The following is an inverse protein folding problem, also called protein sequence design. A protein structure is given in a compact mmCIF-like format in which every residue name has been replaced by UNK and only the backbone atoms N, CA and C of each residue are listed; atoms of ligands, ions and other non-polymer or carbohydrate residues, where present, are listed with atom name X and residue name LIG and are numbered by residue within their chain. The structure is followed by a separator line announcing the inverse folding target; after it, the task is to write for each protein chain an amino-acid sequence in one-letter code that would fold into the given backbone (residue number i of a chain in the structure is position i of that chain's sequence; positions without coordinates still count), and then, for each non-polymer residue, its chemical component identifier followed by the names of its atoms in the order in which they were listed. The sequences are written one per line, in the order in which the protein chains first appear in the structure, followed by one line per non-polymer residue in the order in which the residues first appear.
data_IF_848810290531
#
_entry.id   IF_848810290531
#
_cell.length_a   1.000
_cell.length_b   1.000
_cell.length_c   1.000
_cell.angle_alpha   90.00
_cell.angle_beta   90.00
_cell.angle_gamma   90.00
#
_symmetry.space_group_name_H-M   'P 1'
#
loop_
_entity.id
_entity.type
_entity.pdbx_description
1 polymer ?
#
# COMPACT_ATOMS: atom_id res chain seq x y z
N UNK A 1 -19.75 -32.49 -2.35
CA UNK A 1 -19.13 -31.80 -1.37
C UNK A 1 -17.66 -31.63 -0.85
N UNK A 2 -16.93 -31.19 -1.56
CA UNK A 2 -15.59 -31.59 -1.60
C UNK A 2 -15.04 -29.71 -1.73
N UNK A 3 -15.83 -28.87 -1.75
CA UNK A 3 -15.06 -27.51 -2.50
C UNK A 3 -15.60 -26.67 -1.18
N UNK A 4 -16.47 -26.46 -0.17
CA UNK A 4 -16.54 -25.84 1.15
C UNK A 4 -15.34 -25.63 1.97
N UNK A 5 -14.74 -26.80 2.13
CA UNK A 5 -13.63 -26.77 3.23
C UNK A 5 -12.02 -26.08 2.70
N UNK A 6 -12.03 -25.60 1.20
CA UNK A 6 -11.14 -24.75 0.18
C UNK A 6 -11.68 -23.79 0.46
N UNK A 7 -12.45 -23.38 0.27
CA UNK A 7 -13.21 -21.72 0.67
C UNK A 7 -12.90 -21.33 2.01
N UNK A 8 -13.16 -22.47 3.14
CA UNK A 8 -12.85 -21.50 4.69
C UNK A 8 -11.42 -21.40 5.13
N UNK A 9 -10.71 -22.03 4.11
CA UNK A 9 -9.63 -22.21 4.87
C UNK A 9 -8.89 -21.10 3.95
N UNK A 10 -8.97 -20.63 2.96
CA UNK A 10 -8.65 -19.21 1.95
C UNK A 10 -9.48 -18.21 2.66
N UNK A 11 -10.78 -18.45 3.30
CA UNK A 11 -11.42 -17.06 4.26
C UNK A 11 -10.66 -16.94 5.49
N UNK A 12 -10.05 -18.12 6.62
CA UNK A 12 -9.85 -18.12 7.00
C UNK A 12 -8.20 -17.55 7.64
N UNK A 13 -7.44 -17.90 6.07
CA UNK A 13 -5.94 -17.25 6.07
C UNK A 13 -6.03 -15.81 5.97
N UNK A 14 -7.04 -15.12 5.16
CA UNK A 14 -7.07 -13.92 4.80
C UNK A 14 -7.71 -13.76 6.24
N UNK A 15 -8.74 -13.69 6.70
CA UNK A 15 -8.73 -13.12 7.87
C UNK A 15 -7.60 -13.17 9.14
N UNK A 16 -6.64 -14.30 9.14
CA UNK A 16 -5.67 -14.48 9.75
C UNK A 16 -5.01 -13.20 9.58
N UNK A 17 -4.65 -12.83 8.52
CA UNK A 17 -3.49 -11.89 7.47
C UNK A 17 -3.82 -10.97 8.20
N UNK A 18 -5.24 -10.43 7.87
CA UNK A 18 -5.77 -9.32 8.68
C UNK A 18 -5.92 -8.95 9.65
N UNK A 19 -5.83 -9.87 10.72
CA UNK A 19 -5.64 -9.50 12.23
C UNK A 19 -4.51 -9.75 12.73
N UNK A 20 -3.70 -10.56 11.78
CA UNK A 20 -2.43 -10.14 11.96
C UNK A 20 -1.26 -8.63 11.98
N UNK A 21 -2.37 -8.18 10.89
CA UNK A 21 -1.75 -6.56 10.22
C UNK A 21 -2.37 -5.93 11.67
N UNK A 22 -3.42 -6.03 11.66
CA UNK A 22 -3.86 -5.07 12.88
C UNK A 22 -3.21 -5.39 13.91
N UNK A 23 -2.56 -6.41 14.12
CA UNK A 23 -1.59 -6.91 15.83
C UNK A 23 -0.64 -6.32 15.60
N UNK A 24 0.18 -6.25 14.26
CA UNK A 24 1.65 -5.74 14.30
C UNK A 24 1.44 -4.09 13.89
N UNK A 25 0.35 -3.31 13.87
CA UNK A 25 0.30 -1.55 13.64
C UNK A 25 -0.15 -1.45 15.20
N UNK A 26 -0.73 -2.23 15.99
CA UNK A 26 -1.25 -2.29 17.24
C UNK A 26 -0.06 -2.29 18.44
N UNK A 27 1.18 -3.39 18.05
CA UNK A 27 2.52 -3.89 18.70
C UNK A 27 3.30 -2.99 18.13
N UNK A 28 3.40 -1.97 17.20
CA UNK A 28 4.84 -1.36 16.81
C UNK A 28 5.26 -0.24 17.89
N UNK A 29 5.95 -0.41 18.38
CA UNK A 29 6.02 1.24 19.49
C UNK A 29 6.34 2.50 18.88
N UNK A 30 5.58 3.29 18.24
CA UNK A 30 6.11 4.71 18.45
C UNK A 30 7.37 5.18 19.11
N UNK A 31 8.79 4.92 18.79
CA UNK A 31 10.11 5.16 19.16
C UNK A 31 10.00 6.48 18.74
N UNK A 32 9.40 7.85 19.49
CA UNK A 32 10.26 9.31 19.75
C UNK A 32 11.62 8.90 19.85
N UNK A 33 12.45 9.18 19.40
CA UNK A 33 14.05 9.73 19.87
C UNK A 33 13.75 10.86 20.59
N UNK A 34 13.96 10.90 21.38
CA UNK A 34 14.33 11.85 23.06
C UNK A 34 16.03 11.73 22.48
N UNK A 35 16.42 12.62 21.82
CA UNK A 35 18.01 13.02 22.20
C UNK A 35 18.52 13.38 23.51
N UNK A 36 19.05 13.35 24.34
CA UNK A 36 19.23 14.13 25.46
C UNK A 36 20.75 14.83 25.23
N UNK A 37 20.48 16.02 25.50
CA UNK A 37 21.69 17.18 25.80
C UNK A 37 22.59 16.54 26.89
N UNK A 38 23.48 16.54 26.69
CA UNK A 38 24.66 15.71 27.73
C UNK A 38 25.51 17.11 28.04
N UNK A 39 25.11 17.65 29.28
CA UNK A 39 26.13 18.77 30.22
C UNK A 39 26.98 18.42 31.09
N UNK A 40 28.16 18.14 31.25
CA UNK A 40 28.94 17.99 31.96
C UNK A 40 29.59 18.11 33.48
N UNK A 41 29.70 17.65 34.15
CA UNK A 41 29.54 17.81 35.63
C UNK A 41 29.60 16.61 36.75
N UNK A 42 30.47 16.74 37.83
CA UNK A 42 31.24 15.58 37.96
C UNK A 42 31.10 14.99 39.52
N UNK A 43 31.60 13.70 39.41
CA UNK A 43 31.94 12.93 40.50
C UNK A 43 31.95 13.08 41.99
N UNK A 44 30.80 11.73 42.27
CA UNK A 44 31.04 11.51 43.63
C UNK A 44 31.33 9.83 44.29
N UNK A 45 32.26 9.64 44.72
CA UNK A 45 32.34 8.12 44.70
C UNK A 45 31.60 7.67 46.36
N UNK A 46 31.23 6.38 46.13
CA UNK A 46 31.17 5.49 47.44
C UNK A 46 30.35 4.25 47.33
N UNK A 47 30.20 2.96 48.39
CA UNK A 47 30.13 1.78 47.76
C UNK A 47 28.99 0.88 48.42
N UNK A 48 28.90 -0.10 47.77
CA UNK A 48 27.78 -1.50 47.93
C UNK A 48 28.59 -2.34 49.21
N UNK A 49 27.05 -2.89 49.97
CA UNK A 49 27.34 -4.24 50.67
C UNK A 49 25.99 -4.80 49.70
N UNK A 50 26.74 -6.33 49.51
CA UNK A 50 26.17 -7.49 49.69
C UNK A 50 25.17 -8.43 50.19
N UNK A 51 24.56 -9.31 49.20
CA UNK A 51 23.67 -10.37 49.13
C UNK A 51 23.71 -11.12 50.30
N UNK A 52 22.40 -12.22 50.69
CA UNK A 52 22.74 -13.36 49.99
C UNK A 52 21.66 -14.30 49.96
N UNK A 53 21.76 -15.19 48.98
CA UNK A 53 21.47 -16.75 49.07
C UNK A 53 19.91 -17.51 48.26
N UNK A 54 20.02 -17.56 46.66
CA UNK A 54 19.57 -18.81 46.12
C UNK A 54 18.60 -20.34 47.01
N UNK A 55 17.77 -21.23 45.88
CA UNK A 55 17.37 -21.39 44.26
C UNK A 55 16.35 -21.94 43.93
N UNK A 56 16.12 -22.85 43.69
CA UNK A 56 16.26 -22.76 41.85
C UNK A 56 14.24 -23.55 41.16
N UNK A 57 14.06 -23.42 40.04
CA UNK A 57 12.83 -23.57 39.09
C UNK A 57 12.31 -25.01 39.06
N UNK A 58 10.90 -25.34 39.18
CA UNK A 58 11.08 -25.86 37.66
C UNK A 58 9.99 -25.91 36.94
N UNK A 59 9.50 -26.27 35.39
CA UNK A 59 8.95 -25.89 34.25
C UNK A 59 6.65 -26.81 34.52
N UNK A 60 6.48 -26.23 33.96
CA UNK A 60 4.81 -27.24 33.91
C UNK A 60 4.20 -26.76 32.89
N UNK A 61 4.17 -26.93 31.86
CA UNK A 61 2.87 -26.91 30.30
C UNK A 61 1.74 -27.34 30.92
N UNK A 62 0.62 -26.64 30.37
CA UNK A 62 -0.57 -26.83 30.75
C UNK A 62 -2.40 -26.62 29.81
N UNK A 63 -2.56 -27.31 28.86
CA UNK A 63 -3.53 -26.65 27.76
C UNK A 63 -5.15 -27.71 28.86
N UNK A 64 -5.84 -26.64 28.15
CA UNK A 64 -7.40 -27.28 28.76
C UNK A 64 -8.04 -28.26 28.88
N UNK A 65 -9.12 -28.76 29.44
CA UNK A 65 -9.55 -29.62 29.58
C UNK A 65 -11.21 -28.88 29.26
N UNK A 66 -12.06 -29.58 28.91
CA UNK A 66 -13.90 -29.15 28.76
C UNK A 66 -14.96 -29.02 29.47
N UNK A 67 -15.81 -28.70 29.63
CA UNK A 67 -17.34 -28.73 30.19
C UNK A 67 -18.06 -28.33 29.53
N UNK A 68 -19.14 -29.33 29.39
CA UNK A 68 -20.36 -28.89 28.66
C UNK A 68 -21.52 -28.81 29.38
N UNK A 69 -22.49 -28.96 28.49
CA UNK A 69 -23.91 -27.64 28.08
C UNK A 69 -24.87 -27.64 30.00
N UNK A 70 -25.64 -25.79 29.54
CA UNK A 70 -26.83 -25.59 29.48
C UNK A 70 -27.09 -25.27 31.05
N UNK A 71 -27.84 -24.03 30.88
CA UNK A 71 -28.78 -23.19 31.48
C UNK A 71 -29.06 -22.17 30.48
N UNK A 72 -30.43 -21.80 29.65
CA UNK A 72 -30.37 -20.31 28.42
C UNK A 72 -30.92 -19.55 29.56
N UNK A 73 -30.20 -18.69 30.26
CA UNK A 73 -30.65 -17.47 30.24
C UNK A 73 -30.66 -16.08 29.53
N UNK A 74 -31.61 -15.67 28.47
CA UNK A 74 -31.64 -14.48 27.79
C UNK A 74 -31.78 -13.05 28.35
N UNK A 75 -30.52 -12.38 28.34
CA UNK A 75 -30.35 -11.22 28.45
C UNK A 75 -30.25 -10.28 26.97
N UNK A 76 -31.44 -9.66 27.68
CA UNK A 76 -31.12 -8.45 26.00
C UNK A 76 -30.11 -7.76 25.83
N UNK A 77 -30.11 -8.39 24.14
CA UNK A 77 -28.98 -7.57 23.68
C UNK A 77 -29.01 -5.92 23.65
N UNK A 78 -27.33 -5.84 23.29
CA UNK A 78 -26.80 -4.22 23.68
C UNK A 78 -27.04 -3.30 22.84
N UNK A 79 -28.32 -3.97 21.20
CA UNK A 79 -28.58 -3.31 20.35
C UNK A 79 -29.89 -2.49 20.97
N UNK A 80 -30.47 -2.86 21.61
CA UNK A 80 -31.75 -2.44 22.24
C UNK A 80 -31.35 -0.99 23.13
N UNK A 81 -30.29 -1.10 23.50
CA UNK A 81 -29.73 0.28 23.98
C UNK A 81 -29.01 1.08 23.18
N UNK A 82 -28.62 1.01 22.33
CA UNK A 82 -28.08 1.65 20.92
C UNK A 82 -29.39 2.32 20.06
N UNK A 83 -30.32 1.60 19.88
CA UNK A 83 -31.65 1.77 19.21
C UNK A 83 -32.42 3.07 20.27
N UNK A 84 -32.71 2.73 21.62
CA UNK A 84 -32.57 3.64 22.85
C UNK A 84 -32.34 4.89 22.43
N UNK A 85 -30.79 4.78 22.62
CA UNK A 85 -30.23 6.52 22.73
C UNK A 85 -30.30 7.24 21.32
N UNK A 86 -30.20 6.07 20.37
CA UNK A 86 -31.01 6.99 18.98
C UNK A 86 -32.51 7.82 19.09
N UNK A 87 -33.09 6.86 19.64
CA UNK A 87 -34.39 7.89 19.80
C UNK A 87 -34.92 8.77 20.66
N UNK A 88 -33.87 8.99 21.86
CA UNK A 88 -33.60 9.75 22.73
C UNK A 88 -32.86 11.18 21.85
N UNK A 89 -32.09 10.98 21.06
CA UNK A 89 -31.74 12.35 20.01
C UNK A 89 -32.56 12.79 19.21
N UNK A 90 -33.58 13.21 19.08
CA UNK A 90 -34.64 14.38 18.27
C UNK A 90 -33.57 14.73 17.54
N UNK A 91 -34.23 15.55 16.60
CA UNK A 91 -33.03 16.31 15.36
C UNK A 91 -32.87 17.41 15.71
N UNK A 92 -31.46 17.48 15.80
CA UNK A 92 -30.79 18.84 16.43
C UNK A 92 -31.09 20.07 14.99
N UNK A 93 -31.41 21.32 15.69
CA UNK A 93 -32.37 22.41 14.65
C UNK A 93 -31.25 22.59 13.64
N UNK A 94 -31.09 22.93 12.17
CA UNK A 94 -30.45 22.72 11.30
C UNK A 94 -30.06 24.53 11.15
N UNK A 95 -29.25 24.96 11.91
CA UNK A 95 -28.59 26.03 11.68
C UNK A 95 -28.00 26.52 10.54
N UNK A 96 -28.15 26.88 9.42
CA UNK A 96 -27.85 27.46 8.49
C UNK A 96 -26.71 28.79 8.47
N UNK A 97 -25.51 27.92 8.53
CA UNK A 97 -24.36 29.39 9.04
C UNK A 97 -24.33 29.10 7.17
N UNK A 98 -24.36 30.80 6.37
CA UNK A 98 -24.32 30.99 5.12
C UNK A 98 -23.17 29.94 4.64
N UNK A 99 -22.79 29.61 3.52
CA UNK A 99 -22.12 29.87 2.49
C UNK A 99 -21.54 31.14 2.06
N UNK A 100 -20.37 31.04 3.08
CA UNK A 100 -19.45 32.31 2.26
C UNK A 100 -18.68 31.43 1.03
N UNK A 101 -18.70 32.35 0.12
CA UNK A 101 -17.92 31.66 -1.06
C UNK A 101 -16.44 31.41 -0.81
N UNK A 102 -15.85 29.91 -0.88
CA UNK A 102 -14.78 29.48 -1.23
C UNK A 102 -13.45 30.22 -1.29
N UNK A 103 -13.96 31.57 -2.77
CA UNK A 103 -13.14 32.06 -2.99
C UNK A 103 -12.57 33.90 -1.89
N UNK A 104 -13.30 33.94 -0.61
CA UNK A 104 -12.63 34.83 0.26
C UNK A 104 -11.68 33.97 1.01
N UNK A 105 -11.18 33.10 1.11
CA UNK A 105 -10.17 32.03 1.69
C UNK A 105 -9.26 32.50 1.03
N UNK A 106 -9.39 32.00 -0.14
CA UNK A 106 -7.97 32.45 -1.32
C UNK A 106 -7.95 33.16 -1.72
N UNK A 107 -8.45 34.71 -1.42
CA UNK A 107 -8.21 35.82 -1.34
C UNK A 107 -7.50 36.46 -0.56
N UNK A 108 -6.95 35.87 0.89
CA UNK A 108 -6.37 36.15 1.88
C UNK A 108 -5.12 35.17 2.15
N UNK A 109 -3.97 34.58 0.95
CA UNK A 109 -2.97 34.22 1.99
C UNK A 109 -1.97 35.31 0.48
N UNK A 110 -2.20 36.05 0.44
CA UNK A 110 -1.07 37.18 0.74
C UNK A 110 0.75 36.93 1.73
N UNK A 111 1.34 36.40 1.46
CA UNK A 111 2.28 36.52 2.74
C UNK A 111 2.49 38.25 2.94
N UNK A 112 2.69 38.03 4.55
CA UNK A 112 2.30 39.10 5.08
C UNK A 112 1.48 39.43 6.31
N UNK A 113 0.27 38.57 6.26
CA UNK A 113 -0.92 38.70 7.46
C UNK A 113 -0.52 37.40 7.92
N UNK A 114 -0.04 37.25 9.11
CA UNK A 114 -0.12 35.95 9.95
C UNK A 114 1.29 35.66 10.48
N UNK A 115 2.23 35.18 11.11
CA UNK A 115 3.63 34.65 12.03
C UNK A 115 3.72 33.37 11.02
N UNK A 116 4.72 33.21 11.05
CA UNK A 116 5.05 32.20 10.04
C UNK A 116 4.37 30.96 11.15
N UNK A 117 4.34 30.81 12.51
CA UNK A 117 3.63 30.18 13.76
C UNK A 117 2.37 29.69 12.90
N UNK A 118 1.72 31.01 12.72
CA UNK A 118 0.50 30.76 11.98
C UNK A 118 0.23 29.90 10.33
N UNK A 119 1.09 30.14 10.05
CA UNK A 119 1.30 28.92 8.69
C UNK A 119 1.78 28.02 9.14
N UNK A 120 2.38 27.66 9.60
CA UNK A 120 2.77 25.87 10.39
C UNK A 120 1.07 25.07 10.98
N UNK A 121 0.28 26.40 11.70
CA UNK A 121 -0.78 25.20 12.05
C UNK A 121 -1.92 25.52 10.83
N UNK A 122 -2.23 26.37 10.00
CA UNK A 122 -3.19 26.42 8.72
C UNK A 122 -2.27 24.85 7.83
N UNK A 123 -1.19 24.81 7.79
CA UNK A 123 -0.37 23.53 7.19
C UNK A 123 -0.93 22.44 7.47
N UNK A 124 -0.60 22.40 9.23
CA UNK A 124 -1.13 21.39 9.85
C UNK A 124 -2.60 20.93 9.44
N UNK A 125 -3.42 21.64 9.80
CA UNK A 125 -4.91 22.02 9.89
C UNK A 125 -5.38 20.97 8.39
N UNK A 126 -4.72 21.24 7.22
CA UNK A 126 -4.99 20.86 5.84
C UNK A 126 -5.08 19.78 5.81
N UNK A 127 -3.58 19.68 6.40
CA UNK A 127 -3.06 18.26 6.30
C UNK A 127 -4.09 17.00 6.67
N UNK A 128 -4.26 18.04 8.25
CA UNK A 128 -5.45 16.99 8.92
C UNK A 128 -7.22 16.85 8.29
N UNK A 129 -7.88 17.74 7.52
CA UNK A 129 -8.80 17.60 6.77
C UNK A 129 -8.03 16.73 5.12
N UNK A 130 -7.11 16.40 5.08
CA UNK A 130 -6.49 15.66 3.66
C UNK A 130 -6.34 16.33 2.54
N UNK A 131 -6.44 17.98 2.92
CA UNK A 131 -6.68 18.71 1.74
C UNK A 131 -4.49 18.97 1.25
N UNK A 132 -4.09 18.07 1.20
CA UNK A 132 -2.90 17.93 0.98
C UNK A 132 -2.22 18.95 -0.68
N UNK A 133 -3.33 19.05 -1.19
CA UNK A 133 -2.63 19.71 -2.23
C UNK A 133 -2.48 21.11 -2.17
N UNK A 134 -2.83 21.71 -1.22
CA UNK A 134 -2.78 23.36 -0.67
C UNK A 134 -2.04 23.35 0.10
N UNK A 135 -2.06 22.69 1.24
CA UNK A 135 -0.62 22.42 2.02
C UNK A 135 0.82 22.51 1.15
N UNK A 136 0.99 21.54 0.32
CA UNK A 136 1.85 21.25 -0.53
C UNK A 136 2.23 22.62 -1.19
N UNK A 137 1.18 23.09 -1.80
CA UNK A 137 1.30 24.71 -2.26
C UNK A 137 1.70 25.61 -1.33
N UNK A 138 0.86 25.81 -0.32
CA UNK A 138 1.56 26.70 1.10
C UNK A 138 3.19 26.55 1.58
N UNK A 139 3.90 25.27 1.87
CA UNK A 139 4.49 24.74 2.24
C UNK A 139 5.81 25.30 1.04
N UNK A 140 5.81 24.69 -0.29
CA UNK A 140 6.31 25.33 -1.00
C UNK A 140 6.84 26.99 -1.40
N UNK A 141 5.74 27.54 -1.96
CA UNK A 141 5.58 29.01 -0.82
C UNK A 141 6.21 29.58 -0.14
N UNK A 142 6.17 29.01 1.06
CA UNK A 142 6.97 29.33 2.28
C UNK A 142 8.54 29.11 2.16
N UNK A 143 8.71 27.69 1.60
CA UNK A 143 10.16 27.13 1.59
C UNK A 143 11.54 28.22 0.65
N UNK A 144 10.61 28.97 -0.68
CA UNK A 144 10.84 29.60 -1.14
C UNK A 144 10.86 30.73 -1.35
N UNK A 145 10.67 31.82 0.01
CA UNK A 145 10.64 32.93 0.52
C UNK A 145 11.97 33.10 1.12
N UNK A 146 12.57 34.44 0.65
CA UNK A 146 13.73 34.65 1.16
C UNK A 146 14.03 35.40 2.49
N UNK A 147 12.64 35.71 2.78
CA UNK A 147 13.31 36.08 4.56
C UNK A 147 12.73 35.08 5.58
N UNK A 148 12.45 33.81 4.95
CA UNK A 148 12.30 33.12 5.75
C UNK A 148 13.12 32.85 7.07
N UNK A 149 13.06 32.45 8.27
CA UNK A 149 14.59 32.26 9.17
C UNK A 149 15.19 30.40 8.88
N UNK A 150 16.00 30.84 9.42
CA UNK A 150 16.70 28.93 8.75
C UNK A 150 16.01 27.90 9.72
N UNK A 151 15.67 28.36 10.97
CA UNK A 151 14.86 27.37 11.98
C UNK A 151 13.57 27.28 11.56
N UNK A 152 12.99 28.15 10.89
CA UNK A 152 11.77 27.81 10.38
C UNK A 152 11.60 26.99 9.06
N UNK A 153 12.95 27.55 8.59
CA UNK A 153 12.83 26.32 7.25
C UNK A 153 13.42 25.24 7.53
N UNK A 154 14.02 24.46 8.42
CA UNK A 154 14.12 23.14 8.83
C UNK A 154 12.82 22.85 9.09
N UNK A 155 11.98 23.41 10.07
CA UNK A 155 10.44 23.30 10.48
C UNK A 155 9.79 22.84 9.16
N UNK A 156 9.53 23.96 8.18
CA UNK A 156 8.71 23.34 6.72
C UNK A 156 9.32 22.79 5.94
N UNK A 157 10.28 21.78 5.81
CA UNK A 157 11.52 21.13 5.36
C UNK A 157 10.61 19.77 5.67
N UNK A 158 10.62 19.89 7.35
CA UNK A 158 10.02 18.67 7.78
C UNK A 158 8.82 18.53 8.03
N UNK A 159 7.94 19.46 8.11
CA UNK A 159 6.46 19.03 7.61
C UNK A 159 6.79 18.71 6.55
N UNK A 160 7.00 19.32 5.43
CA UNK A 160 6.41 19.16 3.69
C UNK A 160 6.60 17.26 3.59
N UNK A 161 8.11 16.37 4.37
CA UNK A 161 8.64 15.60 4.26
C UNK A 161 7.32 14.51 5.29
N UNK A 162 6.67 14.91 6.27
CA UNK A 162 6.01 14.16 7.15
C UNK A 162 4.74 14.55 6.56
N UNK A 163 4.26 15.17 6.11
CA UNK A 163 2.93 15.50 4.89
C UNK A 163 3.22 14.52 3.89
N UNK A 164 3.84 13.99 3.20
CA UNK A 164 4.03 13.15 1.69
C UNK A 164 3.98 12.21 2.37
N UNK A 165 4.83 11.83 3.41
CA UNK A 165 4.20 10.50 3.35
C UNK A 165 3.31 10.06 3.96
N UNK A 166 2.26 11.04 4.99
CA UNK A 166 0.86 10.82 5.49
C UNK A 166 -0.20 10.77 3.90
N UNK A 167 0.07 11.60 3.19
CA UNK A 167 -0.69 11.67 1.47
C UNK A 167 -0.41 10.23 1.10
N UNK A 168 1.40 9.88 0.93
CA UNK A 168 1.33 8.76 0.39
C UNK A 168 0.19 7.16 0.43
N UNK A 169 0.55 7.52 2.60
CA UNK A 169 -0.56 6.50 2.87
C UNK A 169 -1.87 6.18 2.55
N UNK A 170 -2.53 8.03 2.65
CA UNK A 170 -3.69 7.40 2.46
C UNK A 170 -4.44 7.54 0.54
N UNK A 171 -3.10 7.59 0.09
CA UNK A 171 -3.30 7.33 -1.62
C UNK A 171 -3.38 5.99 -1.91
N UNK A 172 -2.15 5.27 -1.74
CA UNK A 172 -2.42 3.98 -1.72
C UNK A 172 -3.24 2.94 -0.87
N UNK A 173 -3.36 3.34 0.29
CA UNK A 173 -4.79 2.65 0.80
C UNK A 173 -5.99 2.89 0.23
N UNK A 174 -6.47 4.15 -0.38
CA UNK A 174 -7.55 4.77 -1.32
C UNK A 174 -7.22 3.84 -2.75
N UNK A 175 -6.44 3.39 -3.24
CA UNK A 175 -5.95 2.70 -4.46
C UNK A 175 -6.53 1.35 -4.20
N UNK A 176 -5.86 0.99 -2.80
CA UNK A 176 -6.43 -0.58 -2.89
C UNK A 176 -7.66 -0.82 -2.52
N UNK A 177 -8.45 -0.08 -2.13
CA UNK A 177 -9.98 0.19 -1.98
C UNK A 177 -10.43 -0.18 -3.24
N UNK A 178 -10.04 1.23 -3.69
CA UNK A 178 -10.93 1.43 -5.14
C UNK A 178 -10.34 -0.06 -6.17
N UNK A 179 -9.38 -0.31 -5.94
CA UNK A 179 -9.10 -1.60 -6.45
C UNK A 179 -9.67 -2.76 -6.13
N UNK A 180 -10.26 -3.14 -4.74
CA UNK A 180 -11.11 -4.15 -4.26
C UNK A 180 -12.77 -4.34 -5.35
N UNK A 181 -13.29 -2.84 -5.62
CA UNK A 181 -14.74 -2.24 -6.01
C UNK A 181 -14.35 -2.43 -7.79
N UNK A 182 -13.10 -2.63 -8.43
CA UNK A 182 -12.39 -2.93 -9.58
C UNK A 182 -12.74 -1.72 -10.39
N UNK A 183 -12.19 -0.23 -10.03
CA UNK A 183 -12.32 0.51 -10.89
C UNK A 183 -10.66 1.30 -11.06
N UNK A 184 -10.03 0.70 -12.34
CA UNK A 184 -8.43 0.19 -12.69
C UNK A 184 -8.30 1.87 -12.65
N UNK A 185 -8.74 2.70 -13.43
CA UNK A 185 -8.37 4.11 -13.83
C UNK A 185 -8.00 4.84 -12.71
N UNK A 186 -9.32 4.88 -11.86
CA UNK A 186 -8.99 5.34 -10.45
C UNK A 186 -8.01 5.15 -9.79
N UNK A 187 -7.52 3.85 -9.77
CA UNK A 187 -6.17 3.13 -9.24
C UNK A 187 -4.91 3.41 -9.56
N UNK A 188 -5.24 3.88 -11.37
CA UNK A 188 -3.92 4.53 -11.57
C UNK A 188 -3.52 6.01 -11.54
N UNK A 189 -4.78 6.86 -11.14
CA UNK A 189 -4.85 7.99 -10.67
C UNK A 189 -4.22 8.65 -9.42
N UNK A 190 -4.52 7.33 -8.60
CA UNK A 190 -4.23 7.22 -7.04
C UNK A 190 -2.54 7.05 -7.06
N UNK A 191 -2.11 6.62 -7.95
CA UNK A 191 -0.70 5.56 -7.80
C UNK A 191 0.27 6.83 -8.33
N UNK A 192 -0.41 7.67 -9.46
CA UNK A 192 0.36 8.71 -9.88
C UNK A 192 0.51 9.83 -9.28
N UNK A 193 -0.67 9.80 -8.53
CA UNK A 193 -0.49 11.06 -7.00
C UNK A 193 0.60 10.40 -6.16
N UNK A 194 0.94 9.44 -5.96
CA UNK A 194 1.80 8.70 -5.02
C UNK A 194 2.92 9.34 -5.66
N UNK A 195 3.32 9.38 -6.76
CA UNK A 195 4.51 9.22 -7.42
C UNK A 195 4.79 10.85 -7.33
N UNK A 196 3.99 11.23 -7.94
CA UNK A 196 3.79 12.91 -8.51
C UNK A 196 4.50 13.55 -6.46
N UNK A 197 3.70 13.12 -5.60
CA UNK A 197 3.85 13.40 -4.80
C UNK A 197 5.36 13.27 -3.80
N UNK A 198 5.90 11.85 -4.03
CA UNK A 198 7.44 11.10 -3.83
C UNK A 198 8.70 12.21 -4.62
N UNK A 199 8.12 12.77 -5.99
CA UNK A 199 9.17 13.34 -6.56
C UNK A 199 9.26 14.60 -6.01
N UNK A 200 8.07 15.09 -5.97
CA UNK A 200 7.57 16.62 -5.18
C UNK A 200 8.52 16.98 -4.05
N UNK A 201 8.84 16.21 -3.12
CA UNK A 201 9.51 15.99 -1.97
C UNK A 201 11.10 16.01 -2.46
N UNK A 202 11.64 15.21 -3.66
CA UNK A 202 12.66 15.30 -4.04
C UNK A 202 13.99 14.83 -3.00
N UNK A 203 14.71 15.18 -2.94
CA UNK A 203 15.91 15.16 -2.01
C UNK A 203 15.95 15.19 -0.43
N UNK A 204 14.62 16.12 -0.38
CA UNK A 204 14.49 15.98 1.12
C UNK A 204 14.01 15.32 1.94
N UNK A 205 12.99 13.92 0.95
CA UNK A 205 12.73 12.94 1.58
C UNK A 205 13.70 11.86 2.32
N UNK A 206 13.68 11.63 3.27
CA UNK A 206 14.45 10.56 3.71
C UNK A 206 14.94 8.93 3.03
N UNK A 207 15.81 8.55 2.67
CA UNK A 207 15.54 7.21 2.62
C UNK A 207 14.81 6.59 3.14
N UNK A 208 14.62 5.99 4.27
CA UNK A 208 13.99 5.11 4.73
C UNK A 208 12.08 5.65 4.13
N UNK A 209 11.83 6.99 4.12
CA UNK A 209 10.54 7.12 3.73
C UNK A 209 10.69 7.10 2.31
N UNK A 210 11.67 7.46 1.60
CA UNK A 210 11.47 6.84 0.05
C UNK A 210 11.18 4.91 -0.26
N UNK A 211 12.00 4.48 0.58
CA UNK A 211 12.00 3.32 0.43
C UNK A 211 10.78 2.46 0.96
N UNK A 212 9.57 3.15 1.83
CA UNK A 212 8.58 3.04 2.52
C UNK A 212 7.56 3.34 1.26
N UNK A 213 7.80 4.30 0.49
CA UNK A 213 6.76 4.72 -0.29
C UNK A 213 6.79 4.14 -1.91
N UNK A 214 7.85 3.59 -1.71
CA UNK A 214 7.89 2.61 -2.79
C UNK A 214 7.85 1.09 -2.42
N UNK A 215 7.80 0.67 -1.51
CA UNK A 215 7.43 -0.36 -0.84
C UNK A 215 5.90 -0.63 -1.11
N UNK A 216 4.99 0.64 -0.92
CA UNK A 216 3.76 0.39 -1.16
C UNK A 216 2.98 0.89 -2.22
N UNK A 217 3.54 1.40 -3.44
CA UNK A 217 4.00 1.20 -4.72
C UNK A 217 3.54 -0.36 -5.25
N UNK A 218 4.78 -0.75 -5.00
CA UNK A 218 5.09 -2.17 -5.54
C UNK A 218 3.94 -3.43 -4.48
N UNK A 219 3.44 -3.00 -3.39
CA UNK A 219 2.59 -3.75 -2.47
C UNK A 219 1.15 -3.30 -3.33
N UNK A 220 0.90 -2.69 -3.51
CA UNK A 220 -0.21 -2.25 -4.39
C UNK A 220 -0.43 -2.95 -5.81
N UNK A 221 0.70 -2.63 -6.48
CA UNK A 221 0.97 -3.06 -7.87
C UNK A 221 0.83 -4.92 -8.04
N UNK A 222 1.21 -5.34 -7.38
CA UNK A 222 1.30 -6.82 -7.24
C UNK A 222 0.17 -7.37 -6.88
N UNK A 223 -0.31 -6.69 -5.79
CA UNK A 223 -1.76 -7.29 -5.13
C UNK A 223 -3.10 -6.83 -5.90
N UNK A 224 -2.96 -5.92 -6.96
CA UNK A 224 -3.96 -6.09 -8.42
C UNK A 224 -3.88 -6.88 -9.32
N UNK A 225 -2.23 -7.14 -9.34
CA UNK A 225 -1.91 -8.43 -10.28
C UNK A 225 -2.25 -9.46 -9.89
N UNK A 226 -2.15 -9.84 -8.06
CA UNK A 226 -2.48 -11.28 -7.98
C UNK A 226 -4.69 -11.22 -7.82
N UNK A 227 -5.20 -10.19 -7.86
CA UNK A 227 -6.69 -10.10 -8.39
C UNK A 227 -7.22 -10.43 -9.52
N UNK A 228 -6.34 -9.73 -10.73
CA UNK A 228 -6.79 -9.71 -12.19
C UNK A 228 -6.16 -11.50 -12.41
N UNK A 229 -5.05 -12.13 -12.20
CA UNK A 229 -4.85 -13.43 -12.39
C UNK A 229 -5.95 -14.36 -11.48
N UNK A 230 -6.39 -13.96 -10.46
CA UNK A 230 -8.02 -14.88 -9.59
C UNK A 230 -8.85 -14.91 -10.59
N UNK A 231 -9.13 -13.66 -11.27
CA UNK A 231 -10.24 -13.09 -12.07
C UNK A 231 -10.12 -13.80 -13.52
N UNK A 232 -8.97 -14.32 -13.39
CA UNK A 232 -8.48 -15.02 -14.74
C UNK A 232 -8.18 -14.34 -16.05
N UNK A 233 -7.70 -12.92 -15.66
CA UNK A 233 -7.21 -11.90 -16.59
C UNK A 233 -5.60 -11.69 -16.18
N UNK A 234 -4.98 -12.91 -17.37
CA UNK A 234 -3.31 -12.50 -17.35
C UNK A 234 -2.55 -11.34 -18.22
N UNK A 235 -3.58 -10.86 -18.60
CA UNK A 235 -2.91 -9.56 -19.65
C UNK A 235 -3.29 -8.56 -18.70
N UNK A 236 -4.01 -8.11 -18.37
CA UNK A 236 -4.28 -6.85 -17.00
C UNK A 236 -2.97 -7.56 -16.02
N UNK A 237 -3.21 -8.25 -15.20
CA UNK A 237 -2.10 -9.01 -14.56
C UNK A 237 -0.90 -8.24 -14.61
N UNK A 238 -0.35 -8.56 -15.94
CA UNK A 238 1.07 -8.41 -16.40
C UNK A 238 1.20 -6.90 -16.73
N UNK A 239 0.38 -6.21 -16.75
CA UNK A 239 0.68 -4.87 -16.97
C UNK A 239 0.92 -4.06 -15.42
N UNK A 240 0.10 -5.10 -14.83
CA UNK A 240 0.52 -4.41 -12.78
C UNK A 240 1.56 -4.81 -12.30
N UNK A 241 2.24 -6.09 -12.94
CA UNK A 241 3.39 -6.18 -12.87
C UNK A 241 4.32 -6.13 -13.04
N UNK A 242 4.43 -5.49 -14.26
CA UNK A 242 5.32 -4.63 -14.74
C UNK A 242 5.72 -3.54 -14.39
N UNK A 243 4.57 -2.94 -13.81
CA UNK A 243 4.28 -1.52 -13.14
C UNK A 243 4.86 -2.02 -12.07
N UNK A 244 5.06 -2.67 -11.17
CA UNK A 244 5.55 -2.81 -10.29
C UNK A 244 7.32 -3.22 -10.19
N UNK A 245 7.88 -3.42 -11.37
CA UNK A 245 9.10 -4.05 -11.30
C UNK A 245 10.21 -2.62 -10.81
N UNK A 246 10.02 -1.25 -11.35
CA UNK A 246 11.05 -0.21 -10.80
C UNK A 246 10.88 -0.02 -9.40
N UNK A 247 9.79 -0.53 -9.29
CA UNK A 247 9.42 -0.49 -7.16
C UNK A 247 10.02 -1.50 -6.36
N UNK A 248 10.35 -2.47 -6.95
CA UNK A 248 11.12 -3.58 -6.27
C UNK A 248 12.16 -2.83 -5.37
N UNK A 249 13.02 -1.66 -5.97
CA UNK A 249 14.17 -0.88 -4.68
C UNK A 249 15.13 -1.59 -4.78
N UNK A 250 15.68 -2.35 -6.02
CA UNK A 250 16.77 -3.09 -5.69
C UNK A 250 16.70 -4.29 -4.94
N UNK A 251 15.35 -4.57 -3.72
CA UNK A 251 15.53 -5.68 -3.18
C UNK A 251 15.36 -6.95 -4.03
N UNK A 252 16.32 -8.04 -3.90
CA UNK A 252 16.68 -8.52 -4.54
C UNK A 252 15.01 -9.63 -4.42
N UNK A 253 14.43 -9.94 -3.21
CA UNK A 253 13.34 -10.88 -2.66
C UNK A 253 12.52 -10.53 -3.43
N UNK A 254 11.91 -8.77 -3.57
CA UNK A 254 11.12 -7.79 -4.02
C UNK A 254 10.98 -8.49 -5.60
N UNK A 255 12.34 -8.55 -6.50
CA UNK A 255 12.46 -8.13 -7.63
C UNK A 255 12.14 -10.03 -8.04
N UNK A 256 12.44 -10.86 -6.97
CA UNK A 256 12.21 -12.09 -7.14
C UNK A 256 11.06 -12.52 -7.30
N UNK A 257 10.32 -12.06 -6.05
CA UNK A 257 8.55 -12.03 -5.94
C UNK A 257 7.83 -11.67 -7.53
N UNK A 258 8.14 -10.52 -7.81
CA UNK A 258 7.45 -9.95 -8.99
C UNK A 258 8.16 -10.70 -10.14
N UNK A 259 9.34 -11.20 -10.73
CA UNK A 259 9.66 -11.63 -11.40
C UNK A 259 8.76 -13.11 -11.38
N UNK A 260 8.35 -13.93 -10.34
CA UNK A 260 7.91 -15.34 -10.39
C UNK A 260 6.91 -15.02 -10.58
N UNK A 261 6.34 -14.05 -10.27
CA UNK A 261 4.42 -13.11 -10.39
C UNK A 261 4.81 -13.12 -12.31
N UNK A 262 5.44 -12.48 -12.83
CA UNK A 262 5.43 -12.39 -14.12
C UNK A 262 5.34 -13.95 -14.96
N UNK A 263 5.92 -14.32 -14.50
CA UNK A 263 6.43 -15.91 -15.51
C UNK A 263 5.05 -16.48 -14.87
N UNK A 264 4.86 -16.87 -13.95
CA UNK A 264 3.06 -17.25 -13.65
C UNK A 264 2.19 -16.88 -14.79
N UNK A 265 2.08 -15.49 -14.71
CA UNK A 265 1.40 -14.91 -15.26
C UNK A 265 1.51 -14.90 -17.11
N UNK A 266 2.64 -14.82 -17.58
CA UNK A 266 2.90 -15.51 -18.80
C UNK A 266 2.37 -16.96 -19.21
N UNK A 267 2.39 -17.82 -18.46
CA UNK A 267 2.65 -19.16 -17.96
C UNK A 267 0.67 -19.39 -18.29
N UNK A 268 0.07 -18.52 -17.97
CA UNK A 268 -1.46 -18.72 -17.49
C UNK A 268 -1.90 -17.51 -19.19
N UNK A 269 -1.21 -16.65 -19.64
CA UNK A 269 -1.58 -16.19 -20.58
C UNK A 269 -1.56 -17.22 -21.99
N UNK A 270 0.22 -17.75 -21.75
CA UNK A 270 0.24 -18.60 -23.16
C UNK A 270 -0.57 -19.44 -23.20
N UNK A 271 -1.08 -20.36 -22.45
CA UNK A 271 -2.02 -21.21 -22.50
C UNK A 271 -3.55 -20.76 -22.97
N UNK A 272 -3.88 -19.87 -22.46
CA UNK A 272 -4.67 -18.94 -23.55
C UNK A 272 -4.79 -18.43 -24.79
N UNK A 273 -3.41 -18.16 -25.42
CA UNK A 273 -3.07 -17.81 -26.61
C UNK A 273 -3.16 -19.24 -27.24
N UNK A 274 -2.84 -20.36 -26.83
CA UNK A 274 -2.67 -21.55 -27.54
C UNK A 274 -4.30 -21.90 -27.83
N UNK A 275 -4.99 -22.02 -26.84
CA UNK A 275 -6.52 -22.00 -27.43
C UNK A 275 -7.15 -21.20 -28.54
N UNK A 276 -6.56 -20.24 -28.29
CA UNK A 276 -6.96 -18.95 -29.35
C UNK A 276 -6.82 -19.48 -30.77
N UNK A 277 -5.55 -19.42 -30.67
CA UNK A 277 -4.51 -19.72 -32.05
C UNK A 277 -4.89 -20.73 -32.40
N UNK A 278 -5.31 -22.37 -32.13
CA UNK A 278 -6.00 -23.44 -32.37
C UNK A 278 -7.60 -23.20 -33.06
N UNK A 279 -7.97 -22.56 -32.60
CA UNK A 279 -9.27 -21.34 -32.98
C UNK A 279 -9.35 -20.58 -34.32
N UNK A 280 -8.08 -20.13 -34.23
CA UNK A 280 -8.12 -19.10 -35.42
C UNK A 280 -7.48 -20.50 -36.46
N UNK A 281 -6.73 -21.20 -36.48
CA UNK A 281 -6.67 -22.20 -37.21
C UNK A 281 -7.63 -22.81 -38.11
N UNK A 282 -7.81 -23.29 -37.04
CA UNK A 282 -9.15 -24.32 -37.53
C UNK A 282 -10.27 -23.69 -38.47
N UNK A 283 -10.41 -22.02 -37.83
CA UNK A 283 -11.29 -20.97 -39.31
C UNK A 283 -10.94 -20.77 -39.88
N UNK A 284 -9.35 -21.36 -40.49
CA UNK A 284 -8.88 -20.68 -41.86
C UNK A 284 -8.20 -19.00 -41.36
N UNK A 285 -8.15 -18.41 -40.19
CA UNK A 285 -7.28 -17.14 -39.93
C UNK A 285 -6.38 -16.97 -39.83
N UNK A 286 -5.10 -17.63 -40.15
CA UNK A 286 -3.82 -17.73 -40.07
C UNK A 286 -3.11 -16.95 -39.99
N UNK A 287 -3.72 -14.66 -40.47
CA UNK A 287 -2.81 -14.29 -39.62
C UNK A 287 -3.47 -13.58 -38.53
N UNK A 288 -4.75 -13.87 -37.72
CA UNK A 288 -4.72 -13.42 -36.62
C UNK A 288 -4.05 -14.52 -35.78
N UNK A 289 -4.04 -15.86 -36.12
CA UNK A 289 -3.02 -17.00 -35.45
C UNK A 289 -2.02 -16.87 -35.05
N UNK A 290 -1.32 -16.06 -36.05
CA UNK A 290 -0.08 -15.03 -36.35
C UNK A 290 -0.07 -14.18 -35.02
N UNK A 291 -0.47 -13.43 -34.94
CA UNK A 291 -0.83 -12.48 -34.31
C UNK A 291 -0.23 -12.60 -33.24
N UNK A 292 -1.45 -13.36 -32.80
CA UNK A 292 -1.57 -13.76 -31.20
C UNK A 292 -0.55 -14.22 -30.78
N UNK A 293 0.09 -15.41 -31.48
CA UNK A 293 1.70 -15.86 -31.12
C UNK A 293 3.10 -14.85 -30.81
N UNK A 294 2.90 -13.73 -32.17
CA UNK A 294 3.81 -13.03 -32.18
C UNK A 294 3.64 -11.47 -30.80
N UNK A 295 2.28 -12.00 -30.20
CA UNK A 295 2.03 -10.88 -29.15
C UNK A 295 2.69 -11.88 -27.77
N UNK A 296 2.38 -12.78 -27.73
CA UNK A 296 2.81 -13.75 -27.11
C UNK A 296 4.29 -13.99 -26.63
N UNK A 297 5.37 -13.72 -27.76
CA UNK A 297 6.35 -13.72 -27.86
C UNK A 297 7.21 -12.60 -27.49
N UNK A 298 6.22 -11.27 -28.10
CA UNK A 298 6.77 -9.81 -27.32
C UNK A 298 6.56 -9.09 -26.00
N UNK A 299 5.51 -10.33 -25.05
CA UNK A 299 5.31 -9.85 -23.71
C UNK A 299 6.84 -10.83 -23.21
N UNK A 300 7.21 -12.10 -23.58
CA UNK A 300 8.21 -12.18 -22.98
C UNK A 300 9.51 -12.11 -23.30
N UNK A 301 9.53 -11.23 -24.10
CA UNK A 301 10.94 -9.93 -24.69
C UNK A 301 10.65 -8.44 -23.42
N UNK A 302 9.59 -8.30 -23.36
CA UNK A 302 9.16 -7.46 -22.66
C UNK A 302 9.30 -7.68 -20.65
N UNK A 303 9.39 -8.89 -20.58
CA UNK A 303 9.72 -9.78 -19.26
C UNK A 303 11.45 -9.81 -19.26
N UNK A 304 11.92 -10.25 -19.98
CA UNK A 304 13.61 -10.10 -20.12
C UNK A 304 13.93 -8.65 -20.08
N UNK A 305 13.35 -7.74 -21.01
CA UNK A 305 13.68 -6.21 -21.06
C UNK A 305 13.60 -6.11 -19.38
N UNK A 306 12.92 -6.15 -18.68
CA UNK A 306 12.01 -5.69 -17.45
C UNK A 306 13.24 -6.53 -16.37
N UNK A 307 14.21 -7.32 -16.80
CA UNK A 307 15.30 -7.72 -15.39
C UNK A 307 14.47 -8.96 -15.22
N UNK A 308 13.59 -9.94 -15.62
CA UNK A 308 13.37 -11.34 -15.34
C UNK A 308 14.23 -12.28 -16.00
N UNK A 309 15.03 -12.76 -14.86
CA UNK A 309 16.03 -13.83 -15.32
C UNK A 309 15.73 -14.79 -16.11
N UNK A 310 16.46 -15.06 -17.27
CA UNK A 310 16.57 -15.82 -18.45
C UNK A 310 15.59 -17.33 -18.42
N UNK A 311 16.55 -18.03 -16.87
CA UNK A 311 16.21 -18.87 -16.19
C UNK A 311 14.69 -19.27 -15.74
N UNK A 312 13.95 -18.17 -15.68
CA UNK A 312 12.73 -18.31 -14.95
C UNK A 312 11.86 -18.27 -16.32
N UNK A 313 12.70 -17.62 -17.54
CA UNK A 313 11.46 -17.35 -18.74
C UNK A 313 11.51 -18.73 -19.85
N UNK A 314 12.74 -19.20 -19.31
CA UNK A 314 12.82 -20.43 -20.50
C UNK A 314 11.76 -21.24 -20.76
N UNK A 315 10.64 -21.86 -20.02
CA UNK A 315 10.03 -22.66 -20.00
C UNK A 315 8.59 -21.98 -20.96
N UNK A 316 8.43 -20.76 -20.77
CA UNK A 316 7.70 -19.82 -21.27
C UNK A 316 8.11 -19.80 -22.31
N UNK A 317 9.13 -19.24 -22.62
CA UNK A 317 10.22 -18.63 -24.26
C UNK A 317 9.76 -20.24 -24.97
N UNK A 318 9.97 -21.18 -24.54
CA UNK A 318 9.87 -22.74 -25.32
C UNK A 318 8.29 -22.72 -25.59
N UNK A 319 7.71 -22.64 -24.96
CA UNK A 319 6.68 -22.69 -24.84
C UNK A 319 5.85 -21.74 -26.52
N UNK A 320 5.91 -20.36 -26.28
CA UNK A 320 5.82 -19.18 -26.69
C UNK A 320 6.31 -20.02 -28.58
N UNK A 321 7.58 -20.42 -28.58
CA UNK A 321 8.39 -20.41 -29.49
C UNK A 321 8.04 -21.76 -30.56
N UNK A 322 7.15 -22.87 -29.71
CA UNK A 322 6.20 -24.06 -30.22
C UNK A 322 4.81 -23.26 -30.85
N UNK A 323 4.46 -21.92 -30.15
CA UNK A 323 2.90 -21.51 -30.38
C UNK A 323 3.11 -20.56 -32.43
N UNK A 324 4.47 -20.02 -32.20
CA UNK A 324 5.15 -19.21 -33.37
C UNK A 324 4.88 -20.17 -34.79
N UNK A 325 5.84 -21.81 -34.31
CA UNK A 325 6.00 -23.00 -35.49
C UNK A 325 4.48 -23.53 -36.11
N UNK A 326 3.87 -23.53 -34.78
CA UNK A 326 2.20 -23.90 -34.89
C UNK A 326 1.52 -22.51 -36.17
N UNK A 327 1.35 -21.87 -35.50
CA UNK A 327 0.93 -20.85 -36.75
C UNK A 327 1.40 -20.75 -37.88
N UNK A 328 2.93 -20.39 -37.63
CA UNK A 328 3.42 -20.48 -39.44
C UNK A 328 3.55 -21.61 -40.44
N UNK A 329 3.35 -23.08 -39.31
CA UNK A 329 3.12 -24.10 -40.42
C UNK A 329 1.66 -24.38 -41.09
N UNK A 330 0.31 -23.41 -40.75
CA UNK A 330 -0.35 -23.54 -41.16
C UNK A 330 -0.78 -22.60 -42.45
N UNK A 331 0.11 -21.34 -42.56
CA UNK A 331 0.36 -20.38 -43.66
C UNK A 331 0.14 -21.12 -44.89
#
# INVERSE_FOLDING_TARGET
MRNGTALLVVLGLVALGALLFVLLEALWPRKRGRRHHRAAGPARTGPSPSSPSSPPRPHGFGSPTPAVPGTVETLPGADARRAERLRAAGPAPVERRGTEPQEAAVSRATPHAGSWTSLEGIVQDLARQHEFAESRRLLAEALDARDLPPELREVFSRLRVDMAGAEGGQLTATALREAQRGSAQDVLGLLRQVEDSVRAAGDALPDDRRDEATRRLWLTCTRLAARRLGANDAAEALDWLFRSMPYAGGEPERLGESSASIARALDVLVEQCAGGIQTAIGAGQHDAARAEAERCEALVRRAADAGVAEGVLDGVAARVRGLLEDSSSAA
#
